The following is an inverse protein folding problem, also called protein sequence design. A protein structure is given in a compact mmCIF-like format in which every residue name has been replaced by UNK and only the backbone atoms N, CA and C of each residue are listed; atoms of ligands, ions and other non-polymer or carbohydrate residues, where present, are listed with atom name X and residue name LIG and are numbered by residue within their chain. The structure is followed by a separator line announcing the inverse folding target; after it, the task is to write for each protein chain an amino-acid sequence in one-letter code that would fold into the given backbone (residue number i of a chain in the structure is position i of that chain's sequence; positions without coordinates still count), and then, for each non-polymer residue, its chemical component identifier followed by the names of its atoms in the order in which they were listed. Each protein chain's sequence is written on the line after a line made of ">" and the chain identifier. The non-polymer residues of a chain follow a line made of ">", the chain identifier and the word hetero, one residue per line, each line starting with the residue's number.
data_IF_392032937213
#
_entry.id   IF_392032937213
#
_cell.length_a   1.000
_cell.length_b   1.000
_cell.length_c   1.000
_cell.angle_alpha   90.00
_cell.angle_beta   90.00
_cell.angle_gamma   90.00
#
_symmetry.space_group_name_H-M   'P 1'
#
loop_
_entity.id
_entity.type
_entity.pdbx_description
1 polymer ?
#
# COMPACT_ATOMS: atom_id res chain seq x y z
N UNK A 1 2.63 -32.77 0.19
CA UNK A 1 4.08 -32.86 -0.13
C UNK A 1 4.49 -32.46 1.44
N UNK A 2 5.45 -32.81 2.38
CA UNK A 2 6.46 -32.24 3.49
C UNK A 2 7.17 -31.28 2.76
N UNK A 3 6.63 -29.70 3.17
CA UNK A 3 7.11 -28.62 2.67
C UNK A 3 8.61 -28.75 2.94
N UNK A 4 9.48 -27.97 1.96
CA UNK A 4 10.84 -27.82 2.03
C UNK A 4 10.26 -26.02 2.15
N UNK A 5 11.49 -25.21 3.25
CA UNK A 5 11.39 -24.02 3.42
C UNK A 5 12.19 -23.59 2.06
N UNK A 6 11.62 -22.26 1.62
CA UNK A 6 12.07 -21.29 0.78
C UNK A 6 13.86 -21.21 0.69
N UNK A 7 13.93 -21.22 1.48
CA UNK A 7 15.90 -21.24 1.92
C UNK A 7 16.32 -22.76 1.25
N UNK A 8 15.97 -23.89 1.99
CA UNK A 8 16.19 -24.89 1.58
C UNK A 8 16.15 -25.24 0.17
N UNK A 9 14.92 -25.06 -0.59
CA UNK A 9 14.86 -25.31 -1.47
C UNK A 9 15.40 -24.76 -2.64
N UNK A 10 15.68 -23.48 -2.23
CA UNK A 10 16.76 -22.87 -3.07
C UNK A 10 17.82 -23.40 -2.61
N UNK A 11 18.73 -23.84 -1.99
CA UNK A 11 20.12 -23.88 -1.81
C UNK A 11 19.70 -25.55 -2.58
N UNK A 12 18.68 -26.56 -2.77
CA UNK A 12 19.02 -27.94 -3.54
C UNK A 12 18.65 -26.99 -4.97
N UNK A 13 18.21 -26.29 -5.39
CA UNK A 13 18.45 -25.70 -6.55
C UNK A 13 20.00 -25.31 -7.10
N UNK A 14 20.70 -24.60 -6.16
CA UNK A 14 22.36 -24.90 -6.35
C UNK A 14 23.03 -25.64 -6.12
N UNK A 15 22.36 -26.88 -6.14
CA UNK A 15 22.89 -28.43 -6.52
C UNK A 15 23.06 -28.70 -8.22
N UNK A 16 22.37 -27.73 -9.03
CA UNK A 16 22.30 -28.07 -10.55
C UNK A 16 23.29 -27.13 -11.08
N UNK A 17 23.94 -27.53 -12.34
CA UNK A 17 24.68 -26.79 -12.88
C UNK A 17 24.46 -25.57 -13.30
N UNK A 18 24.85 -24.24 -12.89
CA UNK A 18 25.15 -22.93 -12.61
C UNK A 18 23.93 -22.19 -11.81
N UNK A 19 22.36 -22.90 -12.12
CA UNK A 19 21.29 -22.26 -11.17
C UNK A 19 21.46 -22.30 -9.87
N UNK A 20 20.39 -21.22 -9.65
CA UNK A 20 20.67 -20.08 -10.18
C UNK A 20 20.84 -18.64 -10.21
N UNK A 21 22.50 -19.22 -9.90
CA UNK A 21 23.56 -18.15 -9.46
C UNK A 21 24.09 -17.79 -11.36
N UNK A 22 24.06 -18.13 -11.90
CA UNK A 22 24.42 -17.91 -13.41
C UNK A 22 23.11 -17.48 -14.62
N UNK A 23 21.76 -17.51 -14.07
CA UNK A 23 20.89 -16.78 -14.49
C UNK A 23 20.67 -15.61 -14.69
N UNK A 24 20.68 -14.79 -16.02
CA UNK A 24 20.40 -13.55 -15.90
C UNK A 24 19.34 -12.73 -15.47
N UNK A 25 18.62 -13.66 -15.51
CA UNK A 25 17.26 -12.91 -14.88
C UNK A 25 17.34 -13.57 -13.95
N UNK A 26 17.46 -14.05 -12.67
CA UNK A 26 17.85 -14.64 -11.31
C UNK A 26 18.71 -13.40 -10.66
N UNK A 27 19.82 -13.15 -11.60
CA UNK A 27 20.61 -12.09 -11.22
C UNK A 27 20.12 -10.93 -11.30
N UNK A 28 19.45 -10.09 -12.55
CA UNK A 28 19.09 -8.91 -12.13
C UNK A 28 17.80 -8.42 -11.13
N UNK A 29 17.44 -9.79 -10.95
CA UNK A 29 16.19 -9.85 -10.31
C UNK A 29 16.32 -9.80 -8.14
N UNK A 30 17.83 -10.24 -8.07
CA UNK A 30 18.11 -10.69 -7.01
C UNK A 30 19.26 -9.68 -6.45
N UNK A 31 19.87 -9.17 -7.54
CA UNK A 31 20.97 -8.15 -7.42
C UNK A 31 22.10 -9.63 -6.95
N UNK A 32 22.35 -10.59 -6.70
CA UNK A 32 23.09 -11.77 -6.89
C UNK A 32 23.98 -12.29 -7.94
N UNK A 33 25.35 -11.62 -8.19
CA UNK A 33 26.14 -12.13 -8.77
C UNK A 33 26.76 -13.36 -8.16
N UNK A 34 26.91 -14.69 -8.88
CA UNK A 34 27.63 -15.91 -8.80
C UNK A 34 26.93 -16.57 -7.12
N UNK A 35 27.86 -17.69 -7.22
CA UNK A 35 27.41 -18.64 -5.89
C UNK A 35 27.38 -17.82 -4.60
N UNK A 36 26.20 -17.96 -3.56
CA UNK A 36 27.08 -16.83 -2.50
C UNK A 36 27.78 -17.79 -1.66
N UNK A 37 27.71 -18.39 -1.66
CA UNK A 37 29.23 -19.53 -0.45
C UNK A 37 30.57 -19.59 -0.87
N UNK A 38 30.83 -19.38 -2.27
CA UNK A 38 32.58 -18.96 -3.26
C UNK A 38 32.96 -18.10 -2.14
N UNK A 39 34.33 -18.77 -1.58
CA UNK A 39 35.42 -17.89 -1.31
C UNK A 39 36.29 -18.49 -2.33
N UNK A 40 37.73 -17.90 -2.11
CA UNK A 40 38.56 -17.66 -2.99
C UNK A 40 39.70 -18.45 -2.23
N UNK A 41 40.33 -19.67 -2.72
CA UNK A 41 41.45 -20.41 -2.51
C UNK A 41 42.67 -19.73 -1.57
N UNK A 42 42.90 -20.48 -0.60
CA UNK A 42 43.47 -20.07 0.62
C UNK A 42 43.16 -18.78 1.47
N UNK A 43 41.67 -18.02 1.25
CA UNK A 43 41.75 -16.83 2.17
C UNK A 43 41.66 -17.13 3.72
N UNK A 44 42.07 -16.53 4.05
CA UNK A 44 42.23 -16.43 5.74
C UNK A 44 40.40 -16.40 6.32
N UNK A 45 40.32 -16.87 7.47
CA UNK A 45 38.44 -17.13 7.94
C UNK A 45 38.28 -15.86 8.07
N UNK A 46 38.68 -14.63 8.33
CA UNK A 46 37.70 -13.25 8.86
C UNK A 46 37.86 -12.48 7.57
N UNK A 47 38.68 -13.40 6.38
CA UNK A 47 38.42 -12.56 5.44
C UNK A 47 36.88 -12.22 4.63
N UNK A 48 36.44 -11.08 4.53
CA UNK A 48 35.03 -10.66 4.08
C UNK A 48 35.00 -11.88 2.49
N UNK A 49 33.29 -12.13 2.31
CA UNK A 49 33.04 -13.46 1.80
C UNK A 49 33.23 -12.40 0.26
N UNK A 50 33.75 -12.70 -1.23
CA UNK A 50 32.85 -11.81 -1.84
C UNK A 50 31.66 -11.38 -2.78
N UNK A 51 31.15 -12.39 -2.40
CA UNK A 51 29.70 -12.49 -3.18
C UNK A 51 28.62 -12.58 -1.96
N UNK A 52 28.68 -12.21 -0.71
CA UNK A 52 27.86 -11.82 -0.14
C UNK A 52 27.99 -10.59 1.39
N UNK A 53 27.85 -9.72 1.33
CA UNK A 53 27.88 -8.26 2.11
C UNK A 53 27.64 -8.75 3.64
N UNK A 54 28.79 -8.76 3.84
CA UNK A 54 28.52 -9.28 5.67
C UNK A 54 28.87 -10.43 6.50
N UNK A 55 29.07 -11.40 5.56
CA UNK A 55 29.95 -12.54 5.58
C UNK A 55 31.24 -12.43 5.55
N UNK A 56 31.69 -13.55 6.33
CA UNK A 56 33.17 -13.85 6.07
C UNK A 56 33.45 -15.47 5.64
N UNK A 57 34.94 -15.32 5.06
CA UNK A 57 35.22 -16.31 4.66
C UNK A 57 34.81 -17.99 5.54
N UNK A 58 34.81 -17.85 7.10
CA UNK A 58 34.46 -19.14 7.34
C UNK A 58 33.22 -19.15 7.42
N UNK A 59 32.06 -17.94 7.23
CA UNK A 59 30.61 -18.19 7.55
C UNK A 59 30.00 -18.67 5.81
N UNK A 60 30.89 -18.29 5.00
CA UNK A 60 30.72 -18.83 3.50
C UNK A 60 30.86 -20.30 3.12
N UNK A 61 32.10 -20.37 4.05
CA UNK A 61 32.38 -22.24 4.19
C UNK A 61 31.43 -22.93 4.71
N UNK A 62 30.90 -22.39 6.33
CA UNK A 62 30.53 -22.99 6.94
C UNK A 62 28.65 -23.34 5.97
N UNK A 63 28.50 -22.08 5.43
CA UNK A 63 26.96 -22.08 4.33
C UNK A 63 27.32 -23.52 3.42
N UNK A 64 28.57 -23.18 2.52
CA UNK A 64 28.88 -24.63 1.77
C UNK A 64 28.85 -26.11 1.92
N UNK A 65 29.34 -25.82 3.78
CA UNK A 65 29.76 -27.58 4.53
C UNK A 65 27.83 -27.99 4.52
N UNK A 66 26.96 -26.80 4.91
CA UNK A 66 25.59 -27.13 4.94
C UNK A 66 24.54 -27.69 4.43
N UNK A 67 25.21 -26.37 2.51
CA UNK A 67 24.79 -27.11 1.06
C UNK A 67 25.23 -28.31 0.59
N UNK A 68 26.60 -28.87 1.01
CA UNK A 68 26.59 -29.82 0.70
C UNK A 68 25.94 -31.51 1.83
N UNK A 69 26.03 -31.29 3.04
CA UNK A 69 25.46 -32.13 3.86
C UNK A 69 24.04 -32.36 3.64
N UNK A 70 23.01 -31.44 3.28
CA UNK A 70 21.79 -31.10 2.56
C UNK A 70 21.91 -31.97 0.95
N UNK A 71 22.80 -31.59 0.59
CA UNK A 71 22.58 -32.46 -1.19
C UNK A 71 22.87 -33.83 -0.96
N UNK A 72 23.51 -34.43 0.38
CA UNK A 72 24.09 -35.76 0.32
C UNK A 72 22.94 -36.63 1.12
N UNK A 73 21.84 -36.02 1.19
CA UNK A 73 20.26 -36.54 2.21
C UNK A 73 19.98 -37.64 0.82
N UNK A 74 19.27 -38.52 1.17
CA UNK A 74 19.09 -39.72 -0.12
C UNK A 74 17.72 -39.14 -0.45
N UNK A 75 16.82 -38.51 0.42
CA UNK A 75 15.64 -38.03 -0.61
C UNK A 75 14.64 -36.55 -0.09
N UNK A 76 14.14 -36.26 -0.36
CA UNK A 76 12.90 -34.80 0.02
C UNK A 76 12.75 -35.30 1.23
N UNK A 77 12.34 -36.13 1.86
CA UNK A 77 12.00 -36.16 3.45
C UNK A 77 13.26 -35.94 4.15
N UNK A 78 14.27 -36.71 4.34
CA UNK A 78 15.65 -36.87 4.60
C UNK A 78 16.20 -35.37 4.36
N UNK A 79 15.98 -35.00 3.29
CA UNK A 79 16.18 -32.96 3.01
C UNK A 79 15.26 -32.19 3.69
N UNK A 80 14.33 -32.65 3.89
CA UNK A 80 13.53 -31.29 5.25
C UNK A 80 13.61 -32.10 6.43
N UNK A 81 14.05 -33.26 6.70
CA UNK A 81 14.22 -32.96 7.88
C UNK A 81 15.84 -32.75 8.55
N UNK A 82 16.76 -32.84 7.70
CA UNK A 82 17.92 -31.90 7.94
C UNK A 82 18.00 -30.73 7.93
N UNK A 83 17.18 -29.82 7.28
CA UNK A 83 16.82 -28.55 6.41
C UNK A 83 16.15 -28.08 7.83
N UNK A 84 15.62 -29.01 8.78
CA UNK A 84 14.70 -28.57 10.11
C UNK A 84 15.58 -28.93 11.34
N UNK A 85 16.71 -29.68 11.18
CA UNK A 85 17.48 -29.85 12.41
C UNK A 85 17.70 -28.64 13.59
N UNK A 86 17.95 -29.12 14.61
CA UNK A 86 18.14 -28.03 15.97
C UNK A 86 19.77 -27.00 15.48
N UNK A 87 19.34 -26.18 16.27
CA UNK A 87 20.90 -25.36 16.11
C UNK A 87 22.13 -25.70 17.15
N UNK A 88 22.39 -27.13 16.78
CA UNK A 88 23.36 -27.66 18.26
C UNK A 88 24.35 -28.27 17.17
N UNK A 89 23.77 -28.27 16.33
CA UNK A 89 24.40 -29.64 15.24
C UNK A 89 25.88 -28.55 14.44
N UNK A 90 26.78 -29.61 13.77
CA UNK A 90 27.96 -29.09 13.38
C UNK A 90 27.62 -28.56 12.14
N UNK A 91 26.42 -28.33 11.45
CA UNK A 91 25.97 -27.27 10.29
C UNK A 91 24.65 -26.27 10.84
N UNK A 92 25.01 -26.09 12.13
CA UNK A 92 23.75 -24.90 12.73
C UNK A 92 24.48 -23.82 12.21
N UNK A 93 25.85 -23.48 12.30
CA UNK A 93 26.51 -22.27 11.67
C UNK A 93 25.94 -21.54 10.24
N UNK A 94 26.10 -22.64 9.32
CA UNK A 94 25.79 -22.85 8.29
C UNK A 94 24.20 -22.44 7.47
N UNK A 95 23.67 -22.80 8.33
CA UNK A 95 22.26 -23.14 8.40
C UNK A 95 21.44 -21.31 8.72
N UNK A 96 22.06 -21.16 9.80
CA UNK A 96 21.32 -20.34 10.33
C UNK A 96 21.99 -19.06 9.50
N UNK A 97 23.08 -18.90 9.50
CA UNK A 97 23.70 -17.91 8.21
C UNK A 97 22.95 -17.39 7.00
N UNK A 98 22.42 -18.96 6.14
CA UNK A 98 21.73 -19.41 4.99
C UNK A 98 19.85 -18.76 5.02
N UNK A 99 19.71 -19.34 6.25
CA UNK A 99 18.32 -18.92 6.44
C UNK A 99 18.05 -17.67 7.15
N UNK A 100 18.73 -17.08 7.65
CA UNK A 100 18.89 -15.61 7.82
C UNK A 100 18.77 -14.48 6.53
N UNK A 101 20.05 -14.55 5.96
CA UNK A 101 20.38 -13.85 4.32
C UNK A 101 19.09 -13.79 3.72
N UNK A 102 18.67 -15.43 3.59
CA UNK A 102 17.47 -15.72 2.74
C UNK A 102 16.52 -14.69 2.83
N UNK A 103 15.88 -15.47 4.37
CA UNK A 103 14.74 -14.44 5.25
C UNK A 103 14.54 -13.02 4.73
N UNK A 104 16.27 -12.34 5.41
CA UNK A 104 16.32 -10.96 5.18
C UNK A 104 16.30 -10.13 3.55
N UNK A 105 16.44 -11.06 2.36
CA UNK A 105 16.10 -10.94 1.41
C UNK A 105 15.09 -10.92 0.56
N UNK A 106 14.49 -12.39 0.77
CA UNK A 106 13.14 -12.81 -0.10
C UNK A 106 12.28 -11.87 0.00
N UNK A 107 11.42 -11.38 1.27
CA UNK A 107 10.54 -10.25 0.46
C UNK A 107 11.02 -8.80 0.61
N UNK A 108 11.97 -8.30 1.47
CA UNK A 108 12.31 -6.83 1.54
C UNK A 108 13.37 -6.57 -0.02
N UNK A 109 14.25 -7.09 -0.43
CA UNK A 109 15.06 -6.63 -1.47
C UNK A 109 14.67 -7.83 -2.69
N UNK A 110 14.39 -8.98 -2.66
CA UNK A 110 14.35 -9.58 -3.73
C UNK A 110 13.29 -9.52 -4.36
N UNK A 111 11.61 -9.31 -3.18
CA UNK A 111 10.45 -8.82 -3.71
C UNK A 111 9.90 -10.19 -4.47
N UNK A 112 10.21 -11.55 -4.05
CA UNK A 112 9.89 -12.56 -4.56
C UNK A 112 8.30 -13.34 -4.58
N UNK A 113 7.85 -12.88 -3.19
CA UNK A 113 6.62 -13.28 -2.98
C UNK A 113 5.59 -12.35 -4.14
N UNK A 114 5.99 -11.15 -3.70
CA UNK A 114 5.61 -10.00 -5.03
C UNK A 114 5.50 -10.55 -6.44
N UNK A 115 6.44 -11.33 -6.75
CA UNK A 115 6.92 -11.80 -8.30
C UNK A 115 5.64 -13.00 -8.40
N UNK A 116 5.75 -13.99 -7.48
CA UNK A 116 4.91 -15.31 -7.45
C UNK A 116 3.34 -14.67 -7.37
N UNK A 117 2.95 -13.89 -6.65
CA UNK A 117 1.51 -13.31 -6.35
C UNK A 117 1.17 -12.67 -7.79
N UNK A 118 2.31 -12.07 -8.21
CA UNK A 118 1.57 -11.12 -9.67
C UNK A 118 1.39 -12.38 -11.35
N UNK A 119 2.31 -13.76 -10.51
CA UNK A 119 2.35 -14.90 -12.13
C UNK A 119 0.83 -15.20 -11.35
N UNK A 120 0.72 -15.52 -10.14
CA UNK A 120 -0.35 -16.34 -9.66
C UNK A 120 -1.75 -15.54 -10.35
N UNK A 121 -1.64 -13.99 -9.91
CA UNK A 121 -2.61 -12.83 -10.62
C UNK A 121 -2.60 -13.48 -12.61
N UNK A 122 -1.68 -12.88 -12.91
CA UNK A 122 -1.76 -13.01 -14.30
C UNK A 122 -2.43 -14.75 -15.28
N UNK A 123 -2.07 -15.43 -14.22
CA UNK A 123 -2.26 -17.11 -14.96
C UNK A 123 -3.74 -17.35 -14.41
N UNK A 124 -4.32 -16.21 -13.60
CA UNK A 124 -6.03 -16.09 -13.17
C UNK A 124 -5.95 -17.91 -11.78
N UNK A 125 -4.93 -18.10 -11.23
CA UNK A 125 -4.84 -18.82 -9.95
C UNK A 125 -4.48 -18.30 -8.63
N UNK A 126 -4.50 -16.72 -8.75
CA UNK A 126 -4.69 -16.19 -7.21
C UNK A 126 -5.67 -16.71 -6.37
N UNK A 127 -6.04 -16.32 -5.18
CA UNK A 127 -6.70 -16.87 -4.39
C UNK A 127 -7.68 -16.99 -3.79
N UNK A 128 -8.26 -15.50 -4.76
CA UNK A 128 -9.64 -14.80 -4.97
C UNK A 128 -10.10 -15.52 -5.88
N UNK A 129 -9.20 -15.52 -7.26
CA UNK A 129 -9.89 -16.24 -8.48
C UNK A 129 -10.42 -17.62 -8.53
N UNK A 130 -9.55 -18.54 -7.47
CA UNK A 130 -9.12 -19.83 -7.02
C UNK A 130 -11.25 -19.82 -6.42
N UNK A 131 -11.05 -18.97 -5.55
CA UNK A 131 -12.36 -19.13 -4.41
C UNK A 131 -13.87 -18.74 -5.43
N UNK A 132 -13.43 -17.96 -6.34
CA UNK A 132 -14.34 -17.55 -6.99
C UNK A 132 -14.86 -18.86 -8.45
N UNK A 133 -13.48 -19.04 -8.66
CA UNK A 133 -13.98 -19.78 -9.69
C UNK A 133 -14.61 -21.26 -9.45
N UNK A 134 -14.44 -21.34 -8.01
CA UNK A 134 -14.99 -22.78 -7.17
C UNK A 134 -15.82 -22.63 -6.85
N UNK A 135 -16.32 -21.48 -6.29
CA UNK A 135 -17.29 -21.02 -5.49
C UNK A 135 -17.48 -21.52 -3.73
N UNK A 136 -15.83 -21.87 -4.04
CA UNK A 136 -16.02 -22.11 -2.48
C UNK A 136 -15.34 -21.16 -1.43
N UNK A 137 -16.04 -21.80 -0.32
CA UNK A 137 -16.24 -21.05 1.11
C UNK A 137 -14.32 -20.64 2.04
N UNK A 138 -13.50 -21.70 1.68
CA UNK A 138 -12.21 -22.26 2.08
C UNK A 138 -11.45 -22.45 0.98
N UNK A 139 -10.20 -22.00 0.53
CA UNK A 139 -9.13 -21.87 -0.48
C UNK A 139 -9.14 -23.87 -0.80
N UNK A 140 -9.44 -24.36 -1.77
CA UNK A 140 -9.07 -25.64 -2.10
C UNK A 140 -7.75 -25.98 -2.18
N UNK A 141 -7.61 -27.16 -2.33
CA UNK A 141 -5.84 -27.67 -2.14
C UNK A 141 -4.94 -26.95 -3.44
N UNK A 142 -4.13 -27.18 -3.36
CA UNK A 142 -3.25 -26.38 -4.58
C UNK A 142 -3.81 -27.47 -5.69
N UNK A 143 -3.61 -28.79 -6.01
CA UNK A 143 -3.83 -29.80 -6.54
C UNK A 143 -5.50 -29.85 -6.95
N UNK A 144 -6.46 -29.65 -6.14
CA UNK A 144 -7.58 -29.06 -6.47
C UNK A 144 -8.19 -28.16 -7.47
N UNK A 145 -6.91 -26.88 -7.28
CA UNK A 145 -7.11 -25.42 -8.01
C UNK A 145 -5.96 -25.52 -8.97
N UNK A 146 -5.73 -26.73 -9.14
CA UNK A 146 -4.81 -27.23 -10.56
C UNK A 146 -3.96 -25.75 -10.59
N UNK A 147 -3.36 -25.46 -9.44
CA UNK A 147 -2.01 -24.02 -9.61
C UNK A 147 -0.54 -24.86 -9.80
N UNK A 148 -0.70 -25.97 -9.27
CA UNK A 148 0.57 -27.24 -10.00
C UNK A 148 0.66 -27.40 -11.44
N UNK A 149 -0.39 -27.32 -11.96
CA UNK A 149 -0.02 -27.57 -14.05
C UNK A 149 -0.03 -26.06 -14.06
N UNK A 150 -0.92 -25.26 -13.91
CA UNK A 150 -0.83 -24.14 -14.88
C UNK A 150 -0.04 -22.73 -14.27
N UNK A 151 0.39 -22.66 -13.10
CA UNK A 151 1.53 -21.63 -12.60
C UNK A 151 2.62 -21.61 -13.13
N UNK A 152 3.55 -23.42 -13.28
CA UNK A 152 5.09 -23.57 -13.06
C UNK A 152 5.72 -22.67 -14.47
N UNK A 153 5.44 -22.70 -15.51
CA UNK A 153 5.73 -22.52 -16.61
C UNK A 153 6.02 -20.76 -16.46
N UNK A 154 5.05 -20.21 -16.49
CA UNK A 154 5.25 -19.19 -15.99
C UNK A 154 5.67 -18.35 -14.73
N UNK A 155 6.08 -18.87 -13.61
CA UNK A 155 6.60 -18.89 -12.42
C UNK A 155 8.44 -18.83 -12.90
N UNK A 156 8.93 -20.44 -13.72
CA UNK A 156 9.89 -20.35 -13.52
C UNK A 156 10.49 -19.49 -14.72
N UNK A 157 9.80 -19.23 -15.92
CA UNK A 157 10.04 -18.09 -16.73
C UNK A 157 10.25 -16.77 -16.07
N UNK A 158 9.48 -15.83 -15.32
CA UNK A 158 9.72 -14.98 -14.67
C UNK A 158 10.99 -15.38 -13.89
N UNK A 159 11.44 -15.91 -13.06
CA UNK A 159 12.40 -16.08 -12.26
C UNK A 159 13.31 -16.54 -12.48
N UNK A 160 13.77 -16.82 -13.80
CA UNK A 160 15.24 -17.67 -14.59
C UNK A 160 15.07 -17.44 -16.00
N UNK A 161 13.90 -16.59 -17.09
CA UNK A 161 14.05 -16.37 -18.44
C UNK A 161 13.99 -17.82 -19.05
N UNK A 162 14.86 -18.04 -20.26
CA UNK A 162 15.11 -19.37 -20.86
C UNK A 162 15.73 -20.34 -20.16
N UNK A 163 16.96 -20.39 -19.29
CA UNK A 163 17.39 -21.07 -18.74
C UNK A 163 16.46 -21.60 -17.59
N UNK A 164 15.43 -21.89 -17.35
CA UNK A 164 14.39 -22.39 -16.91
C UNK A 164 14.07 -23.50 -17.49
N UNK A 165 14.14 -23.64 -18.84
CA UNK A 165 14.05 -24.85 -20.26
C UNK A 165 15.34 -25.55 -20.46
N UNK A 166 15.13 -26.86 -20.13
CA UNK A 166 16.33 -27.59 -21.31
C UNK A 166 16.11 -27.21 -22.84
N UNK A 167 17.42 -26.66 -23.26
CA UNK A 167 17.46 -26.32 -24.53
C UNK A 167 16.47 -25.79 -25.55
N UNK A 168 15.80 -24.55 -24.44
CA UNK A 168 15.30 -23.45 -24.47
C UNK A 168 13.98 -23.74 -24.82
N UNK A 169 13.13 -25.67 -24.86
CA UNK A 169 11.92 -25.56 -25.01
C UNK A 169 10.86 -25.42 -23.76
N UNK A 170 9.51 -24.33 -23.90
CA UNK A 170 8.86 -23.42 -23.23
C UNK A 170 8.54 -25.08 -22.73
N UNK A 171 8.15 -26.08 -23.69
CA UNK A 171 7.10 -27.15 -22.86
C UNK A 171 7.61 -28.02 -21.78
N UNK A 172 9.02 -28.08 -21.28
CA UNK A 172 9.58 -28.69 -20.24
C UNK A 172 10.41 -27.49 -19.57
N UNK A 173 10.15 -28.17 -18.15
CA UNK A 173 11.22 -27.46 -16.69
C UNK A 173 12.20 -28.55 -16.80
N UNK A 174 13.68 -27.67 -16.67
CA UNK A 174 14.46 -28.84 -16.32
C UNK A 174 14.20 -29.28 -14.59
N UNK A 175 14.39 -30.71 -14.29
CA UNK A 175 13.67 -31.05 -12.52
C UNK A 175 13.97 -30.34 -11.77
N UNK A 176 15.13 -30.03 -11.76
CA UNK A 176 15.37 -29.34 -10.23
C UNK A 176 14.69 -27.62 -9.99
N UNK A 177 14.63 -27.18 -11.45
CA UNK A 177 13.77 -26.06 -11.39
C UNK A 177 11.97 -26.13 -10.88
N UNK A 178 11.92 -27.28 -11.50
CA UNK A 178 10.44 -28.10 -11.50
C UNK A 178 10.07 -28.18 -9.72
N UNK A 179 11.24 -28.65 -9.34
CA UNK A 179 10.84 -29.37 -7.74
C UNK A 179 11.39 -27.42 -7.13
N UNK A 180 11.81 -26.99 -7.68
CA UNK A 180 11.82 -25.67 -6.73
C UNK A 180 10.34 -25.44 -6.74
N UNK A 181 10.49 -25.04 -8.11
CA UNK A 181 8.66 -23.86 -8.34
C UNK A 181 7.47 -24.76 -7.60
N UNK A 182 7.35 -26.37 -7.63
CA UNK A 182 6.33 -26.91 -6.52
C UNK A 182 6.96 -26.75 -5.13
N UNK A 183 7.86 -26.63 -4.68
CA UNK A 183 7.97 -25.96 -3.55
C UNK A 183 7.57 -24.47 -2.96
N UNK A 184 7.63 -23.90 -4.39
CA UNK A 184 7.52 -22.23 -3.93
C UNK A 184 5.86 -22.26 -3.97
N UNK A 185 5.10 -22.71 -4.71
CA UNK A 185 3.73 -23.14 -5.07
C UNK A 185 2.96 -23.58 -3.82
N UNK A 186 3.59 -24.53 -3.06
CA UNK A 186 3.16 -25.19 -2.01
C UNK A 186 3.45 -24.19 -0.82
N UNK A 187 4.48 -23.55 -0.29
CA UNK A 187 4.76 -22.59 0.76
C UNK A 187 3.51 -21.29 0.52
N UNK A 188 3.65 -20.99 -0.95
CA UNK A 188 2.47 -19.88 -1.60
C UNK A 188 1.10 -20.00 -0.75
N UNK A 189 0.45 -21.46 -1.14
CA UNK A 189 -0.73 -21.93 -0.92
C UNK A 189 -0.80 -21.41 0.25
N UNK A 190 0.40 -22.22 1.56
CA UNK A 190 0.16 -22.19 2.91
C UNK A 190 -0.09 -20.63 3.46
N UNK A 191 0.93 -19.83 2.83
CA UNK A 191 0.78 -18.27 3.31
C UNK A 191 -0.81 -18.00 2.60
N UNK A 192 -1.30 -18.00 1.60
CA UNK A 192 -2.91 -17.94 1.25
C UNK A 192 -3.70 -18.25 2.46
N UNK A 193 -3.94 -19.62 2.35
CA UNK A 193 -3.98 -19.92 3.34
C UNK A 193 -4.77 -19.77 4.54
N UNK A 194 -3.37 -19.18 5.47
CA UNK A 194 -3.44 -18.34 6.63
C UNK A 194 -3.50 -17.47 6.53
N UNK A 195 -3.78 -16.47 5.64
CA UNK A 195 -3.93 -15.16 5.58
C UNK A 195 -5.43 -14.98 5.33
N UNK A 196 -6.01 -15.91 4.37
CA UNK A 196 -7.34 -15.70 4.13
C UNK A 196 -7.78 -16.29 5.77
N UNK A 197 -7.51 -17.22 6.18
CA UNK A 197 -8.18 -17.93 7.56
C UNK A 197 -7.93 -16.39 8.79
N UNK A 198 -7.66 -16.01 8.57
CA UNK A 198 -6.66 -14.19 9.28
C UNK A 198 -7.98 -13.47 8.90
N UNK A 199 -8.12 -13.23 7.69
CA UNK A 199 -9.08 -12.59 7.21
C UNK A 199 -11.18 -12.81 7.56
N UNK A 200 -10.76 -13.76 7.07
CA UNK A 200 -12.36 -14.40 7.36
C UNK A 200 -12.73 -14.15 8.87
N UNK A 201 -11.59 -14.22 10.18
CA UNK A 201 -11.83 -13.85 11.45
C UNK A 201 -12.26 -12.70 11.22
N UNK A 202 -11.53 -11.35 10.57
CA UNK A 202 -11.47 -10.20 10.96
C UNK A 202 -12.91 -9.43 10.07
N UNK A 203 -13.21 -10.10 8.95
CA UNK A 203 -15.02 -9.80 8.38
C UNK A 203 -15.82 -10.10 9.59
N UNK A 204 -15.54 -11.52 10.29
CA UNK A 204 -16.38 -11.46 11.27
C UNK A 204 -16.32 -10.76 13.00
N UNK A 205 -15.41 -10.03 12.66
CA UNK A 205 -15.44 -9.13 14.13
C UNK A 205 -15.94 -8.09 13.35
N UNK A 206 -15.40 -7.48 12.30
CA UNK A 206 -16.12 -6.25 11.70
C UNK A 206 -17.93 -6.57 11.65
N UNK A 207 -18.23 -7.60 11.15
CA UNK A 207 -19.72 -7.88 10.99
C UNK A 207 -20.17 -7.53 12.09
N UNK A 208 -19.77 -8.05 13.10
CA UNK A 208 -20.42 -7.84 14.78
C UNK A 208 -20.08 -6.84 15.04
N UNK A 209 -19.11 -6.20 14.78
CA UNK A 209 -18.99 -4.72 15.59
C UNK A 209 -20.20 -3.49 14.81
N UNK A 210 -20.00 -3.70 13.71
CA UNK A 210 -20.92 -2.89 12.66
C UNK A 210 -22.51 -3.03 13.27
N UNK A 211 -22.60 -5.02 13.11
CA UNK A 211 -23.83 -4.71 13.90
C UNK A 211 -24.45 -4.55 15.33
N UNK A 212 -23.47 -4.30 16.34
CA UNK A 212 -23.61 -3.86 17.17
C UNK A 212 -23.97 -2.06 17.10
N UNK A 213 -23.00 -1.38 16.60
CA UNK A 213 -22.76 -0.10 15.95
C UNK A 213 -24.37 0.13 15.23
N UNK A 214 -25.03 -0.41 14.46
CA UNK A 214 -25.76 -0.35 13.60
C UNK A 214 -27.26 -0.19 14.76
N UNK A 215 -27.32 -1.56 16.12
CA UNK A 215 -28.18 -1.35 17.04
C UNK A 215 -28.44 -0.01 18.03
N UNK A 216 -26.82 0.37 18.26
CA UNK A 216 -26.73 1.71 19.01
C UNK A 216 -27.48 2.49 18.37
N UNK A 217 -27.17 2.78 17.00
CA UNK A 217 -27.87 4.04 16.53
C UNK A 217 -29.25 4.46 15.79
N UNK A 218 -29.58 2.50 15.96
CA UNK A 218 -30.93 2.83 15.68
C UNK A 218 -32.58 2.10 16.40
N UNK A 219 -31.85 2.26 18.01
CA UNK A 219 -32.55 1.92 18.95
C UNK A 219 -33.42 2.77 19.13
N UNK A 220 -35.20 2.83 19.65
CA UNK A 220 -36.05 3.73 19.87
C UNK A 220 -35.74 5.11 20.48
N UNK A 221 -34.99 4.79 21.30
CA UNK A 221 -34.55 6.24 22.06
C UNK A 221 -33.09 6.49 21.69
N UNK A 222 -32.53 6.18 20.40
CA UNK A 222 -30.79 7.13 19.90
C UNK A 222 -31.34 8.03 19.13
N UNK A 223 -30.54 8.77 19.90
CA UNK A 223 -29.82 10.15 19.73
C UNK A 223 -28.86 10.46 18.84
N UNK A 224 -28.57 9.61 17.81
CA UNK A 224 -26.91 8.98 17.06
C UNK A 224 -26.46 10.60 17.00
N UNK A 225 -24.90 10.75 17.18
CA UNK A 225 -24.52 11.84 17.11
C UNK A 225 -23.73 11.86 15.67
N UNK A 226 -23.33 12.76 15.06
CA UNK A 226 -22.58 13.17 13.43
C UNK A 226 -21.30 12.08 13.30
N UNK A 227 -20.65 12.14 14.77
CA UNK A 227 -19.45 11.22 14.85
C UNK A 227 -20.02 10.09 15.37
N UNK A 228 -20.85 9.39 15.35
CA UNK A 228 -21.41 7.73 15.77
C UNK A 228 -21.49 7.26 14.20
N UNK A 229 -22.58 8.43 13.64
CA UNK A 229 -22.87 8.06 12.15
C UNK A 229 -21.40 8.16 11.26
N UNK A 230 -20.75 9.46 11.26
CA UNK A 230 -18.72 9.08 11.07
C UNK A 230 -18.78 7.68 11.07
N UNK A 231 -18.63 7.44 12.00
CA UNK A 231 -17.51 6.16 12.30
C UNK A 231 -18.27 4.84 12.16
N UNK A 232 -19.69 5.06 12.13
CA UNK A 232 -20.24 3.82 11.14
C UNK A 232 -19.90 3.53 9.54
N UNK A 233 -19.66 4.69 9.13
CA UNK A 233 -19.59 4.78 7.73
C UNK A 233 -17.66 4.24 7.55
N UNK A 234 -16.92 4.70 8.47
CA UNK A 234 -15.73 4.56 7.93
C UNK A 234 -15.77 2.45 7.79
N UNK A 235 -16.52 2.46 9.42
CA UNK A 235 -16.51 1.15 9.74
C UNK A 235 -17.06 -0.13 7.92
N UNK A 236 -18.05 0.39 7.78
CA UNK A 236 -19.01 0.08 6.77
C UNK A 236 -18.23 -0.19 5.40
N UNK A 237 -17.16 0.97 5.11
CA UNK A 237 -16.61 1.28 4.08
C UNK A 237 -15.31 0.09 4.06
N UNK A 238 -14.45 0.16 5.55
CA UNK A 238 -13.23 -0.57 5.39
C UNK A 238 -13.65 -2.25 5.43
N UNK A 239 -14.97 -2.78 5.99
CA UNK A 239 -15.75 -4.43 5.91
C UNK A 239 -15.93 -4.45 4.58
N UNK A 240 -16.67 -3.83 3.16
CA UNK A 240 -16.92 -3.79 1.80
C UNK A 240 -15.68 -3.74 1.02
N UNK A 241 -14.43 -2.94 1.46
CA UNK A 241 -13.25 -3.35 1.06
C UNK A 241 -12.79 -4.55 0.97
N UNK A 242 -12.75 -5.44 2.35
CA UNK A 242 -12.40 -6.82 2.50
C UNK A 242 -13.61 -7.52 1.58
N UNK A 243 -14.73 -7.17 1.97
CA UNK A 243 -16.09 -8.01 1.18
C UNK A 243 -15.28 -8.15 -0.50
N UNK A 244 -15.12 -6.97 -1.15
CA UNK A 244 -15.30 -6.75 -2.39
C UNK A 244 -13.98 -7.85 -3.36
N UNK A 245 -12.73 -7.80 -2.95
CA UNK A 245 -12.00 -9.06 -2.84
C UNK A 245 -12.74 -10.75 -3.37
N UNK A 246 -13.72 -11.04 -2.07
CA UNK A 246 -14.66 -11.98 -2.30
C UNK A 246 -15.52 -11.90 -3.75
N UNK A 247 -15.44 -12.82 -5.02
CA UNK A 247 -16.31 -12.54 -6.10
C UNK A 247 -17.59 -13.81 -5.97
N UNK A 248 -17.46 -13.96 -4.91
CA UNK A 248 -18.76 -14.84 -4.82
C UNK A 248 -19.83 -14.10 -4.21
N UNK A 249 -21.11 -15.33 -4.73
CA UNK A 249 -22.70 -14.73 -4.95
C UNK A 249 -23.29 -14.16 -2.99
N UNK A 250 -22.98 -15.15 -2.26
CA UNK A 250 -23.15 -14.64 -0.92
C UNK A 250 -22.53 -13.20 -0.34
N UNK A 251 -20.79 -13.09 -0.93
CA UNK A 251 -20.33 -11.96 -0.76
C UNK A 251 -20.67 -10.50 -1.54
N UNK A 252 -21.31 -10.83 -2.69
CA UNK A 252 -21.62 -9.61 -3.51
C UNK A 252 -22.98 -9.48 -3.33
N UNK A 253 -23.99 -10.25 -2.69
CA UNK A 253 -25.11 -9.80 -2.29
C UNK A 253 -25.13 -9.46 -1.09
N UNK A 254 -24.03 -9.21 0.09
CA UNK A 254 -24.32 -8.54 1.13
C UNK A 254 -23.33 -6.67 1.02
N UNK A 255 -22.65 -7.20 -0.21
CA UNK A 255 -22.08 -5.56 -0.88
C UNK A 255 -23.11 -4.39 -1.24
N UNK A 256 -24.10 -5.60 -2.33
CA UNK A 256 -25.35 -4.61 -2.47
C UNK A 256 -25.73 -4.36 -1.71
N UNK A 257 -26.17 -5.31 -0.73
CA UNK A 257 -27.03 -4.37 0.84
C UNK A 257 -26.79 -3.24 1.17
N UNK A 258 -25.30 -3.40 1.72
CA UNK A 258 -24.39 -2.07 2.31
C UNK A 258 -24.55 -1.03 1.78
N UNK A 259 -24.51 -1.46 0.24
CA UNK A 259 -23.97 -0.18 -0.39
C UNK A 259 -25.37 0.41 -0.71
N UNK A 260 -26.27 0.24 -1.31
CA UNK A 260 -28.01 0.20 -0.66
C UNK A 260 -28.46 0.94 0.53
N UNK A 261 -27.88 0.38 1.45
CA UNK A 261 -28.30 1.05 2.72
C UNK A 261 -27.24 2.51 2.88
N UNK A 262 -25.77 2.49 2.62
CA UNK A 262 -25.68 3.52 2.34
C UNK A 262 -25.82 4.80 1.68
N UNK A 263 -26.23 4.41 0.01
CA UNK A 263 -27.02 5.28 -0.34
C UNK A 263 -28.24 6.02 0.12
N UNK A 264 -28.81 5.18 0.89
CA UNK A 264 -30.49 5.47 1.79
C UNK A 264 -30.02 6.80 2.75
N UNK A 265 -28.83 6.47 3.27
CA UNK A 265 -28.26 6.99 4.39
C UNK A 265 -27.72 8.73 3.45
N UNK A 266 -27.48 8.37 2.57
CA UNK A 266 -26.83 9.87 2.08
C UNK A 266 -27.98 10.65 1.54
N UNK A 267 -28.70 9.79 0.50
CA UNK A 267 -30.46 10.61 0.28
C UNK A 267 -30.91 11.41 1.34
N UNK A 268 -30.88 10.79 2.36
CA UNK A 268 -31.69 11.10 3.94
C UNK A 268 -30.98 12.31 4.33
N UNK A 269 -29.39 12.01 4.48
CA UNK A 269 -29.10 13.40 4.48
C UNK A 269 -29.29 14.62 3.61
N UNK A 270 -29.50 14.64 2.22
CA UNK A 270 -29.14 15.41 1.27
C UNK A 270 -30.81 16.01 1.14
N UNK A 271 -31.77 15.46 2.18
CA UNK A 271 -33.21 15.43 1.71
C UNK A 271 -33.34 15.35 0.20
N UNK A 272 -32.97 14.08 -0.59
CA UNK A 272 -33.09 13.64 -1.49
C UNK A 272 -34.90 13.24 -2.04
N UNK A 273 -35.58 13.99 -2.42
CA UNK A 273 -37.51 13.45 -2.18
C UNK A 273 -37.89 12.97 -3.42
N UNK A 274 -36.07 12.58 -4.30
CA UNK A 274 -36.57 11.54 -5.32
C UNK A 274 -35.90 10.05 -4.70
N UNK A 275 -35.71 10.13 -3.71
CA UNK A 275 -35.17 8.83 -3.07
C UNK A 275 -36.38 8.14 -2.15
N UNK A 276 -37.45 9.27 -1.44
CA UNK A 276 -38.20 9.03 -0.10
C UNK A 276 -38.61 7.17 -0.18
N UNK A 277 -38.48 6.48 -1.21
CA UNK A 277 -38.69 5.37 -0.60
C UNK A 277 -37.76 4.54 0.04
N UNK A 278 -36.89 5.10 -0.49
CA UNK A 278 -35.14 4.19 -0.16
C UNK A 278 -34.98 4.73 1.37
N UNK A 279 -34.94 6.21 1.63
CA UNK A 279 -34.93 6.49 2.62
C UNK A 279 -36.06 6.02 4.22
N UNK A 280 -37.28 6.06 3.28
CA UNK A 280 -38.39 5.58 3.95
C UNK A 280 -38.11 4.18 5.12
N UNK A 281 -37.07 3.02 4.30
CA UNK A 281 -36.88 2.16 5.31
C UNK A 281 -35.88 2.51 6.14
N UNK A 282 -35.17 3.49 6.42
CA UNK A 282 -34.32 3.87 7.78
C UNK A 282 -34.93 3.52 8.75
N UNK A 283 -34.60 3.30 9.70
CA UNK A 283 -34.68 3.88 11.09
C UNK A 283 -35.61 5.21 11.51
N UNK A 284 -36.23 5.37 12.10
CA UNK A 284 -36.37 6.74 12.33
C UNK A 284 -35.40 7.69 13.35
N UNK A 285 -34.87 7.27 14.14
CA UNK A 285 -33.66 7.76 14.95
C UNK A 285 -32.50 8.15 13.72
N UNK A 286 -32.54 7.56 13.12
CA UNK A 286 -31.06 7.51 12.35
C UNK A 286 -31.56 8.54 10.83
N UNK A 287 -32.93 8.47 10.61
CA UNK A 287 -33.24 9.71 10.01
C UNK A 287 -33.40 10.98 10.37
N UNK A 288 -34.03 11.15 11.28
CA UNK A 288 -33.67 12.31 12.10
C UNK A 288 -32.57 13.07 12.52
N UNK A 289 -31.73 12.21 13.04
CA UNK A 289 -30.07 12.73 13.18
C UNK A 289 -29.91 12.88 11.88
N UNK A 290 -29.64 12.02 10.48
CA UNK A 290 -29.21 12.78 9.12
C UNK A 290 -29.56 13.57 8.66
N UNK A 291 -31.06 13.95 8.90
CA UNK A 291 -31.65 15.72 8.56
C UNK A 291 -31.54 16.24 9.47
N UNK A 292 -31.02 15.88 10.56
CA UNK A 292 -30.13 17.38 11.97
C UNK A 292 -28.76 17.70 11.46
N UNK A 293 -28.38 17.37 9.96
CA UNK A 293 -26.43 17.95 9.62
C UNK A 293 -27.03 18.76 9.07
N UNK A 294 -26.49 19.53 10.02
CA UNK A 294 -26.62 21.09 9.89
C UNK A 294 -25.69 21.80 9.30
N UNK A 295 -25.02 20.89 8.24
CA UNK A 295 -23.79 22.06 7.58
C UNK A 295 -23.50 21.43 6.13
N UNK A 296 -23.33 21.86 5.36
CA UNK A 296 -22.86 21.89 3.80
C UNK A 296 -21.50 20.89 3.88
N UNK A 297 -20.77 21.82 4.08
CA UNK A 297 -19.87 20.43 5.21
C UNK A 297 -19.59 19.11 5.85
N UNK A 298 -20.48 18.87 6.20
CA UNK A 298 -20.86 17.60 7.05
C UNK A 298 -21.85 16.65 6.21
N UNK A 299 -22.29 17.37 4.98
CA UNK A 299 -23.23 16.33 4.09
C UNK A 299 -21.64 16.58 3.02
N UNK A 300 -21.02 17.10 2.30
CA UNK A 300 -20.18 16.61 1.83
C UNK A 300 -18.99 15.74 2.33
N UNK A 301 -18.77 15.89 3.86
CA UNK A 301 -18.13 14.72 4.39
C UNK A 301 -18.48 13.37 4.72
N UNK A 302 -19.99 12.96 4.33
CA UNK A 302 -20.53 12.08 4.42
C UNK A 302 -20.59 11.91 2.98
N UNK A 303 -21.11 12.60 1.77
CA UNK A 303 -20.95 12.43 0.25
C UNK A 303 -19.38 11.66 -0.10
N UNK A 304 -18.03 12.32 0.32
CA UNK A 304 -16.93 11.54 0.22
C UNK A 304 -16.68 10.58 0.59
N UNK A 305 -17.37 10.11 1.81
CA UNK A 305 -17.18 8.69 2.63
C UNK A 305 -17.98 7.69 1.67
N UNK A 306 -18.80 7.79 0.84
CA UNK A 306 -19.74 6.86 0.42
C UNK A 306 -19.19 7.29 -1.08
N UNK A 307 -18.64 8.01 -1.64
CA UNK A 307 -18.05 8.13 -2.77
C UNK A 307 -16.77 7.42 -2.86
N UNK A 308 -15.80 7.55 -1.97
CA UNK A 308 -14.88 6.98 -1.91
C UNK A 308 -15.00 5.56 -1.66
N UNK A 309 -15.69 5.16 -0.96
CA UNK A 309 -16.67 3.61 -0.29
C UNK A 309 -17.00 2.94 -1.63
N UNK A 310 -17.34 3.84 -3.02
CA UNK A 310 -17.83 2.97 -3.90
C UNK A 310 -16.74 3.21 -4.85
N UNK A 311 -15.75 4.10 -4.80
CA UNK A 311 -14.69 4.44 -5.95
C UNK A 311 -13.54 3.12 -5.61
N UNK A 312 -13.23 3.01 -4.40
CA UNK A 312 -12.54 2.01 -4.02
C UNK A 312 -12.87 0.39 -4.17
N UNK A 313 -13.82 0.44 -5.22
CA UNK A 313 -14.17 -0.53 -5.58
C UNK A 313 -14.16 -1.00 -7.46
N UNK A 314 -12.36 -0.65 -6.82
CA UNK A 314 -11.69 -0.94 -8.44
C UNK A 314 -10.56 -2.00 -8.41
N UNK A 315 -10.25 -3.41 -8.86
CA UNK A 315 -9.80 -3.91 -8.86
C UNK A 315 -8.21 -4.33 -8.11
N UNK A 316 -7.44 -3.24 -8.08
CA UNK A 316 -6.01 -2.98 -7.95
C UNK A 316 -5.58 -2.94 -6.83
N UNK A 317 -6.05 -2.96 -5.67
CA UNK A 317 -4.95 -2.24 -4.68
C UNK A 317 -4.82 -4.29 -4.18
N UNK A 318 -3.66 -4.70 -4.70
CA UNK A 318 -2.98 -5.38 -4.04
C UNK A 318 -2.11 -4.94 -3.15
N UNK A 319 -2.16 -5.82 -2.38
CA UNK A 319 -2.13 -5.98 -0.76
C UNK A 319 -0.85 -5.20 -0.53
N UNK A 320 -0.42 -4.52 0.46
CA UNK A 320 0.72 -3.62 -0.06
C UNK A 320 0.70 -4.53 1.60
N UNK A 321 1.68 -5.52 1.42
CA UNK A 321 2.49 -6.33 2.83
C UNK A 321 3.33 -5.28 3.14
N UNK A 322 2.56 -4.66 4.28
CA UNK A 322 3.18 -4.09 5.62
C UNK A 322 4.23 -4.65 6.32
N UNK A 323 5.63 -4.59 6.23
CA UNK A 323 6.78 -5.58 6.79
C UNK A 323 5.84 -6.09 7.85
N UNK A 324 6.33 -7.14 8.60
CA UNK A 324 6.46 -7.57 9.81
C UNK A 324 7.46 -6.98 10.73
N UNK A 325 7.36 -5.34 11.15
CA UNK A 325 8.08 -5.01 12.14
C UNK A 325 7.34 -5.45 13.17
N UNK A 326 8.61 -5.64 14.39
CA UNK A 326 8.08 -4.79 15.97
C UNK A 326 6.66 -4.27 16.06
N UNK A 327 6.02 -4.22 16.63
CA UNK A 327 5.01 -3.10 17.07
C UNK A 327 5.74 -2.09 17.61
N UNK A 328 6.02 -1.18 16.78
CA UNK A 328 6.53 0.40 17.37
C UNK A 328 5.53 1.03 18.04
N UNK A 329 5.62 1.00 19.35
CA UNK A 329 5.34 1.77 20.29
C UNK A 329 5.67 3.35 20.12
N UNK A 330 5.15 3.85 18.90
CA UNK A 330 5.77 5.12 18.92
C UNK A 330 4.32 5.94 19.40
N UNK A 331 5.11 6.70 20.28
CA UNK A 331 3.69 7.84 20.59
C UNK A 331 3.86 8.52 19.26
N UNK A 332 2.58 8.11 18.32
CA UNK A 332 2.18 8.96 17.39
C UNK A 332 2.22 10.52 17.51
N UNK A 333 3.58 11.37 16.55
CA UNK A 333 3.30 12.43 16.53
C UNK A 333 3.03 13.52 14.63
N UNK A 334 2.05 13.81 14.95
CA UNK A 334 1.67 14.41 13.57
C UNK A 334 2.44 15.21 13.04
N UNK A 335 3.65 15.49 13.77
CA UNK A 335 4.71 16.35 13.30
C UNK A 335 4.46 18.14 12.83
N UNK A 336 3.00 17.94 12.84
CA UNK A 336 2.31 19.81 13.08
C UNK A 336 1.89 20.50 14.55
N UNK A 337 2.30 19.67 15.94
CA UNK A 337 1.58 20.32 17.09
C UNK A 337 2.48 21.73 17.26
N UNK A 338 3.27 22.12 16.98
CA UNK A 338 3.54 23.68 16.93
C UNK A 338 2.82 24.47 16.42
N UNK A 339 1.98 23.94 15.47
CA UNK A 339 1.38 25.11 14.14
C UNK A 339 -0.44 24.78 14.89
N UNK A 340 -0.77 23.72 15.41
CA UNK A 340 -1.98 23.28 16.23
C UNK A 340 -2.86 24.55 16.62
N UNK A 341 -2.07 25.47 17.62
CA UNK A 341 -2.38 26.53 18.21
C UNK A 341 -2.61 27.94 17.64
N UNK A 342 -2.26 27.90 16.09
CA UNK A 342 -2.38 28.89 15.14
C UNK A 342 -3.29 29.26 14.71
N UNK A 343 -3.79 30.69 14.68
CA UNK A 343 -5.49 30.90 13.87
C UNK A 343 -5.17 30.71 12.40
N UNK A 344 -6.22 30.98 11.50
CA UNK A 344 -5.67 31.23 9.99
C UNK A 344 -4.87 32.37 9.64
N UNK A 345 -5.26 33.27 10.60
CA UNK A 345 -4.63 34.55 9.99
C UNK A 345 -3.24 34.54 10.41
N UNK A 346 -2.86 33.88 11.62
CA UNK A 346 -1.60 33.48 11.89
C UNK A 346 -0.70 32.93 10.58
N UNK A 347 -1.32 32.17 10.28
CA UNK A 347 -0.88 31.04 9.10
C UNK A 347 -0.53 31.75 7.87
N UNK A 348 -1.41 32.82 7.43
CA UNK A 348 -1.46 33.77 6.22
C UNK A 348 -0.29 34.88 6.65
N UNK A 349 -0.35 34.82 7.86
CA UNK A 349 1.02 35.90 8.01
C UNK A 349 2.27 35.22 8.25
N UNK A 350 2.25 33.99 8.50
CA UNK A 350 3.12 33.09 8.16
C UNK A 350 4.00 33.22 6.83
N UNK A 351 2.91 33.04 5.92
CA UNK A 351 3.38 32.89 4.26
C UNK A 351 3.47 34.10 3.91
N UNK A 352 3.47 35.18 4.76
CA UNK A 352 3.84 36.36 4.39
C UNK A 352 2.33 37.07 3.02
N UNK A 353 1.53 36.48 3.42
CA UNK A 353 0.18 36.88 2.10
C UNK A 353 -1.02 36.89 3.51
N UNK A 354 -0.80 37.70 4.44
CA UNK A 354 -1.94 38.11 5.33
C UNK A 354 -3.07 39.12 4.80
N UNK A 355 -2.36 39.61 4.02
CA UNK A 355 -3.49 40.95 3.37
C UNK A 355 -4.20 40.71 2.28
N UNK A 356 -3.61 39.36 1.20
CA UNK A 356 -4.44 38.87 0.47
C UNK A 356 -5.14 37.94 0.65
N UNK A 357 -4.83 37.43 1.57
CA UNK A 357 -5.56 35.80 2.55
C UNK A 357 -5.60 34.77 1.07
N UNK A 358 -4.64 34.65 0.16
CA UNK A 358 -4.96 33.95 -1.19
C UNK A 358 -3.45 33.40 -1.70
N UNK A 359 -3.45 31.90 -2.46
CA UNK A 359 -2.62 31.34 -2.59
C UNK A 359 -2.41 32.26 -3.79
N UNK A 360 -0.55 32.68 -4.66
CA UNK A 360 -0.32 33.22 -5.48
C UNK A 360 -0.94 31.92 -6.89
N UNK A 361 -1.30 33.08 -8.01
CA UNK A 361 -1.65 32.08 -9.28
C UNK A 361 -2.93 31.03 -9.24
N UNK A 362 -3.27 31.01 -8.26
CA UNK A 362 -4.92 30.38 -7.94
C UNK A 362 -5.56 30.79 -8.69
N UNK A 363 -6.56 30.36 -8.80
CA UNK A 363 -7.89 30.88 -9.25
C UNK A 363 -8.64 31.76 -8.35
N UNK A 364 -9.21 32.36 -8.52
CA UNK A 364 -9.95 32.87 -7.22
C UNK A 364 -11.37 32.26 -7.21
N UNK A 365 -11.92 31.86 -7.68
CA UNK A 365 -13.15 31.20 -8.05
C UNK A 365 -13.02 29.72 -8.63
N UNK A 366 -13.90 28.79 -8.28
CA UNK A 366 -13.95 27.42 -8.71
C UNK A 366 -15.54 26.79 -8.82
N UNK A 367 -15.35 26.05 -9.38
CA UNK A 367 -17.31 25.54 -10.07
C UNK A 367 -17.11 23.81 -9.01
N UNK A 368 -18.40 24.45 -7.97
CA UNK A 368 -18.27 23.03 -7.03
C UNK A 368 -18.55 21.97 -7.52
N UNK A 369 -19.17 21.70 -8.73
CA UNK A 369 -19.78 20.58 -9.35
C UNK A 369 -18.68 20.02 -10.56
N UNK A 370 -17.79 20.93 -11.14
CA UNK A 370 -16.55 20.47 -11.51
C UNK A 370 -16.99 19.67 -13.03
N UNK A 371 -18.05 20.46 -13.58
CA UNK A 371 -18.18 20.39 -14.22
C UNK A 371 -17.93 21.22 -15.73
N UNK A 372 -17.66 22.12 -15.21
CA UNK A 372 -17.01 23.52 -16.10
C UNK A 372 -15.75 23.68 -16.44
N UNK A 373 -15.00 23.17 -17.84
CA UNK A 373 -13.61 23.37 -16.95
C UNK A 373 -13.06 25.03 -17.48
N UNK A 374 -12.08 25.41 -16.31
CA UNK A 374 -11.78 26.53 -16.12
C UNK A 374 -10.88 27.23 -17.34
N UNK A 375 -9.91 26.51 -17.93
CA UNK A 375 -9.34 27.14 -19.25
C UNK A 375 -9.72 27.31 -20.25
N UNK A 376 -10.86 27.26 -20.56
CA UNK A 376 -11.49 27.36 -21.83
C UNK A 376 -11.99 29.05 -21.61
N UNK A 377 -12.27 29.56 -23.30
CA UNK A 377 -13.05 30.73 -22.97
C UNK A 377 -14.21 30.90 -21.88
N UNK A 378 -15.13 29.64 -22.70
CA UNK A 378 -16.37 29.77 -21.64
C UNK A 378 -16.33 29.39 -20.30
N UNK A 379 -15.43 28.30 -19.90
CA UNK A 379 -15.16 28.60 -18.49
C UNK A 379 -14.67 29.67 -17.83
N UNK A 380 -13.78 30.51 -18.26
CA UNK A 380 -13.23 31.40 -18.15
C UNK A 380 -14.53 32.55 -17.79
N UNK A 381 -15.19 32.86 -19.29
CA UNK A 381 -16.31 33.91 -18.97
C UNK A 381 -17.59 33.31 -17.84
N UNK A 382 -17.78 32.04 -17.51
CA UNK A 382 -18.55 31.35 -16.30
C UNK A 382 -17.84 31.48 -15.50
N UNK A 383 -16.82 31.46 -14.88
CA UNK A 383 -15.85 32.06 -13.99
C UNK A 383 -16.16 33.47 -13.40
N UNK A 384 -16.26 34.29 -14.17
CA UNK A 384 -15.56 35.40 -14.13
C UNK A 384 -17.64 36.14 -13.72
N UNK A 385 -18.58 35.23 -14.03
CA UNK A 385 -20.20 35.68 -14.12
C UNK A 385 -20.49 35.32 -12.65
N UNK A 386 -20.78 36.53 -11.72
CA UNK A 386 -21.16 36.04 -10.43
C UNK A 386 -22.47 34.94 -10.33
N UNK A 387 -23.48 35.17 -11.41
CA UNK A 387 -24.84 34.86 -11.42
C UNK A 387 -24.64 33.18 -11.52
N UNK A 388 -23.17 32.41 -11.69
CA UNK A 388 -23.18 31.47 -12.17
C UNK A 388 -23.50 30.01 -11.97
N UNK A 389 -23.45 30.86 -10.36
CA UNK A 389 -22.78 29.48 -9.03
C UNK A 389 -21.55 29.11 -8.60
N UNK A 390 -20.48 29.90 -9.28
CA UNK A 390 -19.16 30.00 -8.69
C UNK A 390 -18.75 29.68 -6.98
N UNK A 391 -18.18 28.94 -6.53
CA UNK A 391 -17.65 29.34 -5.41
C UNK A 391 -16.18 29.95 -4.84
N UNK A 392 -16.07 30.42 -3.76
CA UNK A 392 -14.19 31.39 -3.66
C UNK A 392 -13.50 29.87 -3.81
N UNK A 393 -12.44 29.70 -4.42
CA UNK A 393 -11.47 29.00 -4.04
C UNK A 393 -10.77 29.37 -2.67
N UNK A 394 -10.95 29.18 -1.95
CA UNK A 394 -9.86 29.34 -0.32
C UNK A 394 -9.19 27.96 0.29
N UNK A 395 -8.32 28.34 0.34
CA UNK A 395 -7.42 27.77 1.26
C UNK A 395 -8.11 27.02 3.32
N UNK A 396 -8.17 25.74 3.04
CA UNK A 396 -9.13 25.57 4.81
C UNK A 396 -7.87 25.95 5.52
N UNK A 397 -8.16 25.53 7.03
CA UNK A 397 -6.67 26.13 7.79
C UNK A 397 -5.57 24.40 7.75
N UNK A 398 -6.24 23.58 7.43
CA UNK A 398 -5.68 22.34 7.60
C UNK A 398 -4.59 22.26 6.20
N UNK A 399 -5.19 22.76 5.56
CA UNK A 399 -4.36 23.06 3.62
C UNK A 399 -3.48 23.84 4.21
N UNK A 400 -3.31 24.92 4.90
CA UNK A 400 -2.47 26.19 4.89
C UNK A 400 -1.33 25.12 6.19
N UNK A 401 -1.99 24.76 6.97
CA UNK A 401 -0.64 24.10 7.97
C UNK A 401 0.30 22.88 6.99
N UNK A 402 -0.75 22.32 6.43
CA UNK A 402 0.35 21.31 4.81
C UNK A 402 1.52 21.79 4.27
N UNK A 403 0.41 23.01 3.68
CA UNK A 403 1.87 24.14 2.40
C UNK A 403 2.76 24.15 3.22
N UNK A 404 2.70 25.01 4.88
CA UNK A 404 3.69 25.87 5.72
C UNK A 404 4.61 24.96 6.01
N UNK A 405 4.24 23.07 6.41
CA UNK A 405 4.77 21.92 6.97
C UNK A 405 5.74 21.75 5.51
N UNK A 406 4.89 21.42 4.87
CA UNK A 406 6.23 21.20 3.09
C UNK A 406 6.93 22.47 2.70
N UNK A 407 6.34 23.54 3.13
CA UNK A 407 7.76 25.08 2.80
C UNK A 407 8.66 24.88 4.09
N UNK A 408 9.03 24.22 5.38
CA UNK A 408 9.52 24.22 6.42
C UNK A 408 10.80 23.49 6.26
N UNK A 409 10.06 22.02 5.60
CA UNK A 409 10.98 20.82 4.96
C UNK A 409 11.68 21.23 4.11
N UNK A 410 11.37 21.48 3.14
CA UNK A 410 11.59 21.71 1.94
C UNK A 410 13.12 23.07 2.00
N UNK A 411 13.02 24.19 3.32
CA UNK A 411 13.84 25.13 3.46
C UNK A 411 14.90 24.52 4.11
N UNK A 412 14.63 22.99 4.64
CA UNK A 412 15.75 22.07 5.90
C UNK A 412 16.46 21.35 4.21
N UNK A 413 16.12 20.90 3.24
CA UNK A 413 16.37 20.20 2.15
C UNK A 413 15.84 18.57 2.66
N UNK A 414 14.39 18.64 4.05
CA UNK A 414 14.14 17.26 4.56
C UNK A 414 12.83 16.83 3.85
N UNK A 415 12.94 15.70 3.04
CA UNK A 415 11.11 14.87 2.44
C UNK A 415 10.37 15.14 3.70
N UNK A 416 9.05 14.70 3.06
CA UNK A 416 7.98 14.96 3.97
C UNK A 416 6.37 14.16 3.09
N UNK A 417 6.72 13.57 4.13
CA UNK A 417 4.96 12.51 3.53
C UNK A 417 3.76 12.90 4.46
N UNK A 418 2.50 12.89 3.51
CA UNK A 418 1.35 13.51 3.39
C UNK A 418 0.40 12.14 3.80
N UNK A 419 0.17 11.96 5.25
CA UNK A 419 -0.42 10.67 5.66
C UNK A 419 -1.87 11.29 6.37
N UNK A 420 -2.25 12.22 6.23
CA UNK A 420 -3.51 12.45 6.68
C UNK A 420 -4.38 11.76 5.50
N UNK A 421 -5.94 11.98 5.88
CA UNK A 421 -6.85 11.56 5.55
C UNK A 421 -7.21 11.32 3.98
N UNK A 422 -7.78 10.50 3.49
CA UNK A 422 -8.36 10.77 1.95
C UNK A 422 -9.47 11.87 1.84
N UNK A 423 -9.16 12.38 0.89
CA UNK A 423 -10.59 13.77 0.46
C UNK A 423 -10.34 15.50 1.14
N UNK A 424 -9.61 15.33 1.73
CA UNK A 424 -9.11 16.45 2.47
C UNK A 424 -7.75 17.47 1.90
N UNK A 425 -8.20 17.48 0.18
CA UNK A 425 -7.56 18.25 -0.44
C UNK A 425 -5.82 18.18 -0.61
N UNK A 426 -5.52 17.17 -0.28
CA UNK A 426 -3.81 17.11 -0.41
C UNK A 426 -3.21 17.80 -1.98
N UNK A 427 -4.02 17.17 -2.89
CA UNK A 427 -3.82 17.84 -4.44
C UNK A 427 -3.68 19.84 -4.29
N UNK A 428 -4.80 20.27 -3.56
CA UNK A 428 -4.53 21.34 -3.08
C UNK A 428 -3.24 21.79 -2.49
N UNK A 429 -2.91 20.86 -1.27
CA UNK A 429 -1.99 21.54 -0.46
C UNK A 429 -0.77 21.70 -1.66
N UNK A 430 -0.39 20.32 -2.24
CA UNK A 430 0.75 20.62 -3.11
C UNK A 430 1.00 21.16 -4.50
N UNK A 431 -0.24 21.86 -4.88
CA UNK A 431 -0.46 22.49 -6.09
C UNK A 431 0.18 24.20 -5.16
N UNK A 432 -0.53 24.09 -3.90
CA UNK A 432 -0.03 25.22 -3.54
C UNK A 432 1.26 25.27 -2.52
N UNK A 433 1.69 24.26 -2.47
CA UNK A 433 3.13 24.27 -1.69
C UNK A 433 3.79 24.70 -3.33
N UNK A 434 3.49 24.24 -4.76
CA UNK A 434 4.46 24.72 -5.72
C UNK A 434 4.30 26.26 -6.02
N UNK A 435 2.79 26.88 -6.28
CA UNK A 435 2.82 27.78 -6.12
C UNK A 435 3.31 29.06 -4.85
N UNK A 436 3.26 28.08 -3.88
CA UNK A 436 3.90 29.30 -2.90
C UNK A 436 5.70 29.34 -3.38
N UNK A 437 6.16 27.74 -3.53
CA UNK A 437 7.69 28.26 -3.85
C UNK A 437 7.88 29.24 -5.40
N UNK A 438 7.73 29.28 -6.34
CA UNK A 438 7.43 29.95 -7.49
C UNK A 438 7.70 31.54 -7.04
N UNK A 439 6.31 31.84 -5.96
CA UNK A 439 6.28 32.67 -5.44
C UNK A 439 7.15 33.20 -5.04
N UNK A 440 7.65 32.58 -3.88
CA UNK A 440 8.92 32.98 -2.66
C UNK A 440 10.39 33.35 -3.42
N UNK A 441 10.48 32.43 -4.95
CA UNK A 441 11.70 32.87 -5.24
C UNK A 441 11.51 34.23 -6.15
N UNK A 442 10.45 34.84 -6.60
CA UNK A 442 10.05 36.15 -7.47
C UNK A 442 10.17 36.82 -6.33
N UNK A 443 10.05 36.86 -5.32
CA UNK A 443 10.04 37.29 -3.77
C UNK A 443 11.48 37.99 -3.81
N UNK A 444 11.75 37.15 -3.30
CA UNK A 444 13.37 37.11 -3.19
C UNK A 444 14.32 37.37 -4.48
N UNK A 445 14.03 37.42 -5.23
CA UNK A 445 14.96 38.07 -7.04
C UNK A 445 14.43 39.59 -6.20
N UNK A 446 13.30 40.27 -6.10
CA UNK A 446 13.22 41.75 -5.74
C UNK A 446 13.64 41.87 -4.32
N UNK A 447 13.00 40.90 -3.50
CA UNK A 447 13.44 41.56 -1.83
C UNK A 447 15.06 41.51 -1.13
N UNK A 448 15.16 40.49 -2.09
CA UNK A 448 16.66 39.49 -1.42
C UNK A 448 16.19 38.79 0.04
N UNK A 449 15.03 38.52 0.13
CA UNK A 449 14.80 38.06 1.24
C UNK A 449 13.37 37.33 0.82
N UNK A 450 12.97 36.01 1.77
CA UNK A 450 11.99 35.43 1.67
C UNK A 450 10.67 36.15 2.43
N UNK A 451 9.53 35.53 2.00
CA UNK A 451 8.38 36.80 2.53
C UNK A 451 8.09 35.56 3.88
N UNK A 452 7.16 36.49 5.04
CA UNK A 452 6.87 35.96 6.12
C UNK A 452 7.43 35.50 7.28
N UNK A 453 7.51 34.27 7.71
CA UNK A 453 8.06 33.51 8.56
C UNK A 453 8.90 32.92 8.01
N UNK A 454 9.23 33.11 6.77
CA UNK A 454 10.86 32.52 5.84
C UNK A 454 11.80 33.80 6.15
N UNK A 455 11.88 34.91 6.11
CA UNK A 455 12.58 35.94 5.79
C UNK A 455 13.84 36.06 6.37
N UNK A 456 14.05 35.07 7.70
CA UNK A 456 15.18 34.82 8.19
C UNK A 456 15.64 33.60 7.88
N UNK A 457 15.26 33.18 6.79
CA UNK A 457 15.89 31.60 6.53
C UNK A 457 16.58 31.37 5.43
N UNK A 458 17.17 30.38 5.54
CA UNK A 458 17.99 30.10 4.10
C UNK A 458 17.98 28.99 3.40
N UNK A 459 17.80 28.97 2.50
CA UNK A 459 17.44 27.84 1.18
C UNK A 459 18.12 26.95 1.48
N UNK A 460 17.87 25.58 2.05
CA UNK A 460 18.78 24.56 2.02
C UNK A 460 20.14 24.82 2.61
N UNK A 461 20.34 25.79 3.75
CA UNK A 461 21.45 26.50 4.59
C UNK A 461 22.15 27.61 3.70
N UNK A 462 21.76 27.83 2.28
CA UNK A 462 22.65 28.05 1.25
C UNK A 462 21.89 29.95 1.47
N UNK A 463 22.88 30.76 1.00
CA UNK A 463 22.49 32.16 1.03
C UNK A 463 22.32 32.48 -0.68
N UNK A 464 21.21 31.74 -0.91
CA UNK A 464 20.95 31.54 -2.56
C UNK A 464 19.38 31.83 -2.35
N UNK A 465 18.68 31.85 -3.72
CA UNK A 465 17.19 31.69 -3.87
C UNK A 465 17.37 30.54 -4.26
N UNK A 466 15.86 30.41 -4.17
CA UNK A 466 15.51 29.11 -4.67
C UNK A 466 15.64 28.52 -6.37
N UNK A 467 16.61 27.32 -6.47
CA UNK A 467 17.13 27.09 -7.90
C UNK A 467 15.89 26.48 -8.96
N UNK A 468 16.47 27.31 -10.00
CA UNK A 468 15.09 26.50 -11.25
C UNK A 468 16.00 25.39 -11.36
N UNK A 469 15.06 24.48 -10.98
CA UNK A 469 15.05 23.27 -11.56
C UNK A 469 13.95 22.78 -12.31
N UNK A 470 13.54 21.90 -13.38
CA UNK A 470 13.06 21.16 -13.84
C UNK A 470 12.28 20.25 -12.64
N UNK A 471 10.59 20.84 -12.37
CA UNK A 471 10.00 19.74 -11.24
C UNK A 471 9.03 19.39 -12.59
N UNK A 472 9.04 18.13 -12.47
CA UNK A 472 8.31 16.93 -12.63
C UNK A 472 6.52 17.41 -11.87
N UNK A 473 5.49 17.72 -13.13
CA UNK A 473 4.03 17.90 -12.25
C UNK A 473 3.74 16.57 -12.33
#
# INVERSE_FOLDING_TARGET
>A
MPSLANSAALLLLGNSEGLPWTSPTWQELTKVFRIPWYTEPDAAPETPAPNVSGWSTAVAQSVKTHARNLWAQPNAVAQAAHARRAYTDNDAQGRTAWNGWVSANWTATWKLNRVIDEVLTEVKCGPYDTLARFKAKKLPTLEDSQVSILAPNALAFKLFGDDAYPDGDPAFLIPAVKSFIDDLLVNTWHRYRKALGREAKDISKKEASLGMQWQALTADSADPGIKDIQSYLINIRSLMSILHRYKDADTIAKLEEKKKRIEAMLAAAQNDDSKTDEISKLPKALRDALKKLATEDEIRGVERLVQAALENIQPDDGMLELPEGESIDFSWKEGVEDLSNLTEDDLWARLGLKECKAIPMFQKYTDPDAVIEPWTDEGESWLNNPDGGREPLHARWHQLVGIIRMLQRAFQGEPVLLMDGVGIGKTFQVIGFISCLAWFRSHYEVHKKFPGAFASLKWQGKEANIPDLPFLV
#
